data_IF_418326750262
#
_entry.id   IF_418326750262
#
_cell.length_a   1.000
_cell.length_b   1.000
_cell.length_c   1.000
_cell.angle_alpha   90.00
_cell.angle_beta   90.00
_cell.angle_gamma   90.00
#
_symmetry.space_group_name_H-M   'P 1'
#
loop_
_entity.id
_entity.type
_entity.pdbx_description
1 polymer ?
#
# COMPACT_ATOMS: atom_id res chain seq x y z
N UNK A 1 -22.79 35.78 -18.76
CA UNK A 1 -22.83 34.78 -18.67
C UNK A 1 -22.50 34.58 -17.14
N UNK A 2 -24.07 34.23 -16.41
CA UNK A 2 -23.73 34.03 -15.00
C UNK A 2 -23.10 33.33 -14.71
N UNK A 3 -21.38 33.23 -13.88
CA UNK A 3 -21.09 32.15 -12.75
C UNK A 3 -21.99 32.07 -11.90
N UNK A 4 -22.69 30.77 -12.01
CA UNK A 4 -23.10 30.36 -11.06
C UNK A 4 -22.69 29.51 -9.66
N UNK A 5 -22.38 30.43 -8.54
CA UNK A 5 -21.56 30.72 -7.77
C UNK A 5 -22.53 28.89 -7.01
N UNK A 6 -21.77 27.94 -6.90
CA UNK A 6 -22.75 26.87 -5.94
C UNK A 6 -23.15 27.23 -4.42
N UNK A 7 -24.57 27.57 -4.51
CA UNK A 7 -24.95 27.58 -3.76
C UNK A 7 -25.06 27.02 -2.53
N UNK A 8 -24.54 27.58 -1.37
CA UNK A 8 -24.04 27.05 0.36
C UNK A 8 -24.94 25.71 0.89
N UNK A 9 -26.25 26.24 0.18
CA UNK A 9 -27.35 24.20 0.77
C UNK A 9 -26.52 23.43 0.31
N UNK A 10 -26.50 23.53 -1.03
CA UNK A 10 -25.59 22.50 -2.34
C UNK A 10 -24.27 21.98 -1.95
N UNK A 11 -23.70 22.71 -1.00
CA UNK A 11 -22.30 22.44 -0.32
C UNK A 11 -22.35 21.31 0.85
N UNK A 12 -23.29 21.56 1.62
CA UNK A 12 -23.50 20.98 2.72
C UNK A 12 -24.16 19.47 2.37
N UNK A 13 -25.17 19.80 1.40
CA UNK A 13 -26.04 18.29 0.82
C UNK A 13 -24.18 16.94 0.70
N UNK A 14 -23.99 18.24 -0.39
CA UNK A 14 -22.33 17.26 -0.93
C UNK A 14 -21.89 16.77 0.30
N UNK A 15 -21.17 17.53 1.17
CA UNK A 15 -20.09 16.92 2.12
C UNK A 15 -21.23 16.19 2.83
N UNK A 16 -21.98 16.37 3.39
CA UNK A 16 -23.35 15.26 4.31
C UNK A 16 -23.35 13.70 3.37
N UNK A 17 -23.13 13.49 1.96
CA UNK A 17 -23.51 12.48 1.42
C UNK A 17 -22.36 12.18 1.19
N UNK A 18 -20.77 12.60 1.29
CA UNK A 18 -19.46 12.27 0.95
C UNK A 18 -19.07 11.89 2.62
N UNK A 19 -19.45 12.17 3.60
CA UNK A 19 -19.28 11.46 5.27
C UNK A 19 -20.32 10.63 5.08
N UNK A 20 -21.26 10.23 4.70
CA UNK A 20 -22.27 9.10 4.93
C UNK A 20 -20.84 7.60 4.18
N UNK A 21 -20.87 8.60 2.82
CA UNK A 21 -19.99 7.52 1.56
C UNK A 21 -18.68 7.02 2.24
N UNK A 22 -18.03 7.97 2.79
CA UNK A 22 -16.80 7.53 3.48
C UNK A 22 -16.92 6.45 5.02
N UNK A 23 -17.95 7.25 6.02
CA UNK A 23 -18.30 6.32 6.92
C UNK A 23 -18.80 4.48 6.73
N UNK A 24 -19.23 4.36 5.31
CA UNK A 24 -19.57 2.82 5.22
C UNK A 24 -18.13 2.67 4.37
N UNK A 25 -17.60 3.44 3.92
CA UNK A 25 -16.42 2.49 2.99
C UNK A 25 -15.06 1.75 4.24
N UNK A 26 -15.04 3.21 5.19
CA UNK A 26 -14.30 3.13 6.06
C UNK A 26 -14.55 1.95 7.46
N UNK A 27 -15.77 1.77 7.51
CA UNK A 27 -16.62 0.37 8.52
C UNK A 27 -15.76 -0.93 7.42
N UNK A 28 -16.16 -0.99 6.28
CA UNK A 28 -15.50 -2.29 5.37
C UNK A 28 -14.30 -2.34 5.41
N UNK A 29 -13.66 -1.22 5.20
CA UNK A 29 -12.16 -1.40 5.22
C UNK A 29 -11.61 -1.67 6.31
N UNK A 30 -12.10 -1.36 7.81
CA UNK A 30 -11.63 -1.69 9.13
C UNK A 30 -12.02 -3.18 8.92
N UNK A 31 -13.50 -3.82 8.76
CA UNK A 31 -13.55 -4.88 8.63
C UNK A 31 -12.75 -5.97 7.98
N UNK A 32 -11.90 -5.37 6.91
CA UNK A 32 -10.95 -6.22 5.78
C UNK A 32 -9.86 -7.35 6.59
N UNK A 33 -9.05 -6.68 7.51
CA UNK A 33 -8.18 -7.30 8.55
C UNK A 33 -8.86 -8.34 8.85
N UNK A 34 -9.60 -8.26 10.28
CA UNK A 34 -10.09 -9.42 10.74
C UNK A 34 -10.81 -10.28 10.14
N UNK A 35 -11.33 -10.43 8.82
CA UNK A 35 -11.63 -10.93 7.85
C UNK A 35 -10.68 -11.19 7.22
N UNK A 36 -9.63 -10.82 6.82
CA UNK A 36 -8.87 -11.83 6.15
C UNK A 36 -8.15 -12.71 7.20
N UNK A 37 -7.43 -12.14 8.86
CA UNK A 37 -7.19 -13.43 9.72
C UNK A 37 -7.90 -14.00 9.66
N UNK A 38 -9.32 -14.14 9.55
CA UNK A 38 -10.27 -15.28 9.49
C UNK A 38 -9.77 -16.53 8.36
N UNK A 39 -9.67 -15.74 7.26
CA UNK A 39 -9.78 -16.40 5.89
C UNK A 39 -8.83 -17.46 5.93
N UNK A 40 -7.56 -16.70 6.04
CA UNK A 40 -6.40 -16.86 6.16
C UNK A 40 -6.04 -18.12 7.04
N UNK A 41 -6.52 -18.04 8.08
CA UNK A 41 -6.39 -19.21 9.21
C UNK A 41 -7.08 -20.16 9.50
N UNK A 42 -8.41 -20.12 8.43
CA UNK A 42 -9.58 -21.09 8.65
C UNK A 42 -8.99 -22.07 7.60
N UNK A 43 -7.93 -21.91 6.33
CA UNK A 43 -8.04 -22.92 5.30
C UNK A 43 -9.32 -22.95 4.19
N UNK A 44 -10.39 -22.00 3.97
CA UNK A 44 -11.63 -22.26 3.93
C UNK A 44 -11.66 -21.83 2.34
N UNK A 45 -12.06 -22.61 1.43
CA UNK A 45 -11.91 -22.40 0.00
C UNK A 45 -13.15 -21.31 0.21
N UNK A 46 -13.08 -20.14 0.55
CA UNK A 46 -13.66 -19.01 -0.14
C UNK A 46 -13.88 -18.56 -1.10
N UNK A 47 -14.34 -18.93 -1.92
CA UNK A 47 -14.41 -17.77 -3.73
C UNK A 47 -14.89 -16.57 -4.10
N UNK A 48 -14.41 -15.89 -2.83
CA UNK A 48 -13.96 -14.26 -3.38
C UNK A 48 -12.67 -14.34 -2.97
N UNK A 49 -13.02 -13.43 -3.82
CA UNK A 49 -10.84 -12.77 -4.18
C UNK A 49 -9.67 -13.87 -3.11
N UNK A 50 -10.12 -14.96 -4.15
CA UNK A 50 -8.62 -15.98 -3.98
C UNK A 50 -7.32 -15.20 -3.83
N UNK A 51 -7.26 -14.19 -4.98
CA UNK A 51 -5.85 -13.75 -5.50
C UNK A 51 -5.17 -12.82 -4.64
N UNK A 52 -5.82 -11.83 -3.72
CA UNK A 52 -5.30 -11.08 -2.01
C UNK A 52 -4.73 -12.21 -1.55
N UNK A 53 -5.64 -13.29 -0.75
CA UNK A 53 -5.45 -14.27 -0.18
C UNK A 53 -4.58 -15.00 -0.07
N UNK A 54 -4.45 -15.62 -1.54
CA UNK A 54 -2.78 -16.48 -2.30
C UNK A 54 -2.03 -15.47 -1.90
N UNK A 55 -1.71 -13.99 -1.86
CA UNK A 55 -0.85 -13.31 -1.97
C UNK A 55 -0.75 -12.79 -0.80
N UNK A 56 -1.27 -12.70 0.22
CA UNK A 56 -0.82 -12.48 1.71
C UNK A 56 -0.57 -13.46 2.08
N UNK A 57 -1.03 -15.04 1.92
CA UNK A 57 -0.47 -16.12 2.46
C UNK A 57 1.20 -16.46 2.19
N UNK A 58 1.21 -16.52 0.69
CA UNK A 58 2.53 -16.72 0.10
C UNK A 58 3.65 -15.55 0.34
N UNK A 59 3.45 -14.19 0.65
CA UNK A 59 4.22 -13.14 1.17
C UNK A 59 4.60 -13.71 2.85
N UNK A 60 3.65 -13.80 3.15
CA UNK A 60 3.67 -14.41 4.75
C UNK A 60 4.91 -15.60 4.98
N UNK A 61 4.53 -16.70 3.90
CA UNK A 61 5.54 -17.43 4.02
C UNK A 61 6.58 -17.42 3.81
N UNK A 62 6.77 -16.51 2.83
CA UNK A 62 8.04 -16.27 1.97
C UNK A 62 8.86 -14.98 3.34
N UNK A 63 8.65 -14.74 3.80
CA UNK A 63 9.22 -13.79 4.90
C UNK A 63 9.37 -14.48 5.98
N UNK A 64 8.85 -16.08 6.23
CA UNK A 64 8.99 -16.42 7.33
C UNK A 64 10.51 -17.46 7.03
N UNK A 65 10.41 -17.95 5.13
CA UNK A 65 11.67 -18.84 4.73
C UNK A 65 12.53 -17.73 4.98
N UNK A 66 12.51 -16.46 4.72
CA UNK A 66 13.71 -15.84 5.09
C UNK A 66 14.43 -15.65 6.18
N UNK A 67 13.47 -15.44 7.18
CA UNK A 67 14.35 -15.61 8.77
C UNK A 67 14.51 -17.17 9.17
N UNK A 68 13.98 -17.91 8.36
CA UNK A 68 14.49 -19.39 9.07
C UNK A 68 15.34 -19.68 8.52
N UNK A 69 15.89 -19.13 7.39
CA UNK A 69 17.15 -19.41 6.43
C UNK A 69 18.31 -18.78 7.22
N UNK A 70 18.12 -17.34 8.06
CA UNK A 70 18.29 -16.29 8.37
C UNK A 70 19.02 -17.17 9.56
N UNK A 71 18.54 -18.02 10.66
CA UNK A 71 18.73 -18.56 11.64
C UNK A 71 19.28 -19.80 11.70
N UNK A 72 19.05 -20.74 10.69
CA UNK A 72 19.74 -21.86 10.18
C UNK A 72 21.38 -21.68 9.63
N UNK A 73 21.58 -20.37 9.09
CA UNK A 73 22.71 -20.02 8.49
C UNK A 73 23.24 -21.08 6.92
N UNK A 74 23.97 -20.20 6.19
CA UNK A 74 24.35 -20.36 4.78
C UNK A 74 25.28 -21.52 5.30
N UNK A 75 25.52 -22.42 5.93
CA UNK A 75 26.18 -23.61 6.28
C UNK A 75 24.98 -25.04 6.45
N UNK A 76 23.92 -25.04 6.53
CA UNK A 76 22.85 -25.80 7.16
C UNK A 76 21.45 -25.53 5.58
N UNK A 77 21.91 -25.26 4.99
CA UNK A 77 20.75 -25.13 3.74
C UNK A 77 19.96 -26.23 3.69
N UNK A 78 19.07 -26.47 4.42
CA UNK A 78 17.76 -27.53 4.33
C UNK A 78 16.59 -26.63 4.23
N UNK A 79 15.64 -27.54 3.30
CA UNK A 79 14.55 -27.09 2.93
C UNK A 79 13.61 -27.18 4.83
N UNK A 80 13.03 -25.69 4.33
CA UNK A 80 11.88 -26.05 5.78
C UNK A 80 11.36 -26.42 5.93
N UNK A 81 10.61 -27.17 6.76
CA UNK A 81 9.50 -28.36 6.64
C UNK A 81 8.31 -27.55 6.61
N UNK A 82 7.30 -27.44 5.71
CA UNK A 82 6.16 -26.97 6.22
C UNK A 82 5.60 -26.72 6.91
N UNK A 83 5.33 -26.76 8.14
CA UNK A 83 4.54 -26.95 9.55
C UNK A 83 5.67 -25.95 10.21
N UNK A 84 6.86 -25.85 9.54
CA UNK A 84 7.98 -24.20 10.24
C UNK A 84 7.59 -23.38 10.13
N UNK A 85 7.38 -23.39 8.51
CA UNK A 85 7.06 -21.83 7.78
C UNK A 85 5.44 -21.42 8.54
N UNK A 86 4.57 -22.43 8.62
CA UNK A 86 3.30 -21.86 9.18
C UNK A 86 3.33 -21.37 10.41
N UNK A 87 4.17 -21.84 11.53
CA UNK A 87 4.01 -22.11 12.72
C UNK A 87 4.55 -20.33 12.96
N UNK A 88 5.52 -19.43 12.09
CA UNK A 88 6.02 -18.16 12.11
C UNK A 88 4.99 -17.39 11.49
N UNK A 89 4.45 -18.07 9.90
CA UNK A 89 3.15 -17.35 9.29
C UNK A 89 2.14 -17.16 10.17
N UNK A 90 1.41 -18.11 11.01
CA UNK A 90 0.58 -17.85 12.08
C UNK A 90 0.83 -16.46 13.13
N UNK A 91 1.69 -16.72 13.19
CA UNK A 91 2.39 -15.60 14.53
C UNK A 91 2.49 -14.26 13.53
N UNK A 92 2.95 -14.24 12.35
CA UNK A 92 2.51 -13.40 11.19
C UNK A 92 1.61 -12.25 10.88
N UNK A 93 -0.33 -13.48 11.23
CA UNK A 93 -1.33 -13.22 10.56
C UNK A 93 -2.30 -12.53 11.67
N UNK A 94 -1.22 -12.63 13.38
CA UNK A 94 -2.03 -12.24 14.16
C UNK A 94 -1.01 -10.80 14.82
N UNK A 95 -0.09 -10.33 13.94
CA UNK A 95 0.18 -9.05 13.63
C UNK A 95 -0.35 -7.80 13.26
N UNK A 96 -0.87 -6.81 13.53
CA UNK A 96 -1.71 -6.08 12.81
C UNK A 96 -1.06 -4.75 11.66
N UNK A 97 0.65 -4.56 11.89
CA UNK A 97 1.00 -3.83 11.44
C UNK A 97 1.50 -3.99 9.97
N UNK A 98 2.40 -5.31 10.36
CA UNK A 98 2.72 -6.66 9.21
C UNK A 98 1.61 -6.77 8.00
N UNK A 99 0.54 -7.68 9.20
CA UNK A 99 -0.94 -7.59 8.36
C UNK A 99 -1.61 -6.45 7.02
N UNK A 100 -1.58 -5.36 7.88
CA UNK A 100 -1.54 -4.10 6.97
C UNK A 100 -1.13 -3.54 5.97
N UNK A 101 0.26 -3.92 6.10
CA UNK A 101 0.92 -3.36 5.42
C UNK A 101 1.17 -4.75 4.52
N UNK A 102 0.70 -5.77 4.28
CA UNK A 102 1.28 -7.03 2.85
C UNK A 102 -0.41 -6.89 2.63
N UNK A 103 -1.59 -6.87 3.07
CA UNK A 103 -2.53 -6.33 2.71
C UNK A 103 -2.67 -5.13 1.15
N UNK A 104 -2.13 -4.07 1.95
CA UNK A 104 -2.49 -2.66 1.60
C UNK A 104 -0.92 -2.95 -0.26
N UNK A 105 0.10 -3.87 0.13
CA UNK A 105 0.81 -4.27 -0.98
C UNK A 105 0.15 -5.03 -2.47
N UNK A 106 -0.67 -6.06 -1.44
CA UNK A 106 -1.61 -6.95 -2.75
C UNK A 106 -2.82 -5.95 -2.90
N UNK A 107 -3.20 -4.70 -2.73
CA UNK A 107 -3.75 -4.12 -3.09
C UNK A 107 -3.79 -3.27 -4.46
N UNK A 108 -1.99 -2.60 -4.01
CA UNK A 108 -1.14 -1.92 -4.76
C UNK A 108 -1.37 -2.63 -6.24
N UNK A 109 -0.77 -3.55 -6.02
CA UNK A 109 -0.37 -4.90 -7.03
C UNK A 109 -1.64 -5.08 -8.06
N UNK A 110 -2.65 -5.64 -6.98
CA UNK A 110 -3.78 -5.65 -8.41
C UNK A 110 -4.71 -4.68 -8.81
N UNK A 111 -4.34 -3.37 -8.46
CA UNK A 111 -4.24 -2.12 -9.39
C UNK A 111 -3.57 -1.90 -10.21
N UNK A 112 -2.54 -2.86 -9.72
CA UNK A 112 -1.46 -2.27 -11.36
C UNK A 112 -1.88 -3.14 -12.11
N UNK A 113 -2.24 -4.49 -11.61
CA UNK A 113 -2.42 -5.28 -12.67
C UNK A 113 -3.87 -5.12 -13.92
N UNK A 114 -4.40 -4.26 -12.71
CA UNK A 114 -6.07 -3.68 -13.70
C UNK A 114 -5.56 -2.74 -14.51
N UNK A 115 -4.86 -2.13 -14.14
CA UNK A 115 -4.38 -1.05 -14.86
C UNK A 115 -3.70 -0.77 -16.17
N UNK A 116 -2.82 -2.09 -15.86
CA UNK A 116 -1.83 -3.19 -16.86
C UNK A 116 -2.75 -3.20 -18.29
N UNK A 117 -4.30 -4.61 -17.82
CA UNK A 117 -5.23 -4.95 -18.77
C UNK A 117 -5.97 -3.73 -19.18
N UNK A 118 -6.43 -2.87 -18.88
CA UNK A 118 -7.46 -1.84 -19.25
C UNK A 118 -6.82 -0.92 -19.89
N UNK A 119 -5.60 -0.25 -19.57
CA UNK A 119 -5.36 0.98 -20.13
C UNK A 119 -3.48 0.81 -20.63
N UNK A 120 -3.03 -0.23 -20.39
CA UNK A 120 -1.50 -0.63 -21.28
C UNK A 120 -0.61 -0.13 -19.95
N UNK A 121 -0.90 0.21 -18.88
CA UNK A 121 0.04 0.90 -17.98
C UNK A 121 1.12 -0.02 -17.58
N UNK A 122 2.09 0.00 -17.96
CA UNK A 122 3.17 -0.91 -17.52
C UNK A 122 3.65 -0.72 -16.21
N UNK A 123 3.70 -2.25 -15.52
CA UNK A 123 3.81 -1.94 -14.12
C UNK A 123 5.24 -1.86 -13.64
N UNK A 124 6.47 -1.70 -13.92
CA UNK A 124 7.12 -1.19 -13.90
C UNK A 124 7.56 0.34 -14.67
N UNK A 125 7.71 0.67 -16.12
CA UNK A 125 8.44 1.84 -16.65
C UNK A 125 7.33 2.70 -16.76
N UNK A 126 6.27 3.38 -15.83
CA UNK A 126 5.64 4.17 -16.39
C UNK A 126 6.00 5.65 -16.89
N UNK A 127 4.85 6.33 -17.90
CA UNK A 127 5.08 7.00 -18.81
C UNK A 127 6.38 7.88 -18.04
N UNK A 128 5.91 8.55 -17.20
CA UNK A 128 6.84 9.76 -16.28
C UNK A 128 8.37 8.99 -16.04
N UNK A 129 8.09 7.35 -15.42
CA UNK A 129 9.58 7.11 -15.17
C UNK A 129 10.35 7.06 -16.58
N UNK A 130 9.52 6.64 -17.71
CA UNK A 130 10.15 6.78 -18.75
C UNK A 130 11.37 7.67 -19.68
N UNK A 131 10.47 8.57 -19.49
CA UNK A 131 10.78 10.11 -19.90
C UNK A 131 12.22 10.44 -19.13
N UNK A 132 12.22 10.52 -17.70
CA UNK A 132 13.00 10.97 -16.84
C UNK A 132 14.17 9.79 -16.53
N UNK A 133 14.31 8.60 -16.63
CA UNK A 133 15.17 8.19 -16.87
C UNK A 133 16.20 7.90 -18.10
N UNK A 134 15.41 8.15 -19.12
CA UNK A 134 16.08 8.55 -20.77
C UNK A 134 16.86 9.05 -20.71
N UNK A 135 16.26 10.57 -19.96
CA UNK A 135 17.42 12.20 -19.59
C UNK A 135 18.30 12.07 -18.98
N UNK A 136 18.68 10.69 -18.31
CA UNK A 136 19.81 10.06 -17.52
C UNK A 136 19.67 10.28 -16.00
N UNK A 137 18.35 10.99 -15.53
CA UNK A 137 17.42 10.84 -14.28
C UNK A 137 17.91 9.63 -12.99
N UNK A 138 19.07 9.88 -11.81
CA UNK A 138 19.74 8.70 -11.31
C UNK A 138 18.58 7.87 -10.64
N UNK A 139 17.79 9.19 -10.34
CA UNK A 139 16.33 8.65 -8.89
C UNK A 139 15.64 8.09 -9.93
N UNK A 140 15.29 8.16 -11.32
CA UNK A 140 14.49 7.15 -12.22
C UNK A 140 14.73 6.11 -12.13
N UNK A 141 16.48 5.95 -12.48
CA UNK A 141 16.92 4.83 -12.74
C UNK A 141 16.77 3.90 -11.78
N UNK A 142 17.07 4.32 -10.13
CA UNK A 142 17.53 3.81 -8.97
C UNK A 142 15.69 3.45 -8.51
N UNK A 143 14.91 3.96 -8.86
CA UNK A 143 13.47 3.33 -8.83
C UNK A 143 13.13 2.50 -9.68
N UNK A 144 13.51 2.54 -11.45
CA UNK A 144 13.22 1.56 -11.75
C UNK A 144 13.48 0.18 -12.01
N UNK A 145 14.72 0.35 -11.05
CA UNK A 145 15.45 -1.28 -10.71
C UNK A 145 14.61 -1.84 -9.22
N UNK A 146 14.34 -1.05 -8.72
CA UNK A 146 13.89 -1.47 -7.07
C UNK A 146 11.98 -1.86 -7.62
N UNK A 147 11.41 -0.78 -8.71
CA UNK A 147 9.87 -1.50 -9.22
C UNK A 147 9.97 -2.50 -10.08
N UNK A 148 10.84 -2.88 -10.94
CA UNK A 148 11.29 -3.95 -11.64
C UNK A 148 11.25 -5.23 -10.59
N UNK A 149 12.07 -5.55 -9.57
CA UNK A 149 12.23 -6.35 -8.40
C UNK A 149 11.23 -6.48 -7.45
N UNK A 150 10.20 -5.74 -6.88
CA UNK A 150 9.60 -5.49 -6.65
C UNK A 150 7.94 -6.09 -7.38
N UNK A 151 8.14 -5.53 -8.53
CA UNK A 151 7.26 -6.37 -9.26
C UNK A 151 7.20 -7.86 -9.76
N UNK A 152 8.44 -8.41 -9.98
CA UNK A 152 8.78 -9.86 -10.02
C UNK A 152 8.88 -10.77 -8.46
N UNK A 153 8.86 -9.79 -7.21
CA UNK A 153 8.26 -10.46 -6.17
C UNK A 153 6.68 -10.69 -6.25
N UNK A 154 5.90 -9.42 -6.36
CA UNK A 154 4.70 -9.65 -6.50
C UNK A 154 4.42 -10.49 -7.10
N UNK A 155 4.53 -10.66 -8.61
CA UNK A 155 4.67 -12.27 -9.12
C UNK A 155 4.57 -13.38 -8.82
N UNK A 156 5.84 -13.51 -7.61
CA UNK A 156 6.32 -15.29 -7.08
C UNK A 156 5.98 -14.81 -5.59
N UNK A 157 4.50 -14.07 -5.28
CA UNK A 157 4.19 -13.61 -3.63
C UNK A 157 5.48 -13.64 -2.65
N UNK A 158 6.21 -12.98 -2.95
CA UNK A 158 7.46 -13.05 -2.52
C UNK A 158 7.90 -11.50 -1.99
N UNK A 159 8.70 -10.86 -0.86
CA UNK A 159 8.68 -9.62 -0.02
C UNK A 159 9.93 -10.02 0.43
N UNK A 160 10.91 -9.14 0.23
CA UNK A 160 12.61 -9.28 0.62
C UNK A 160 11.94 -8.38 1.93
N UNK A 161 13.19 -8.55 3.41
CA UNK A 161 12.60 -8.18 4.32
C UNK A 161 13.17 -6.64 4.32
N UNK A 162 14.56 -6.26 3.08
CA UNK A 162 15.15 -5.29 2.87
C UNK A 162 13.96 -3.92 2.64
N UNK A 163 12.55 -4.63 1.94
CA UNK A 163 11.40 -3.56 1.03
C UNK A 163 10.90 -3.27 2.01
N UNK A 164 10.40 -4.25 3.17
CA UNK A 164 9.69 -3.37 4.86
C UNK A 164 9.85 -2.40 5.07
N UNK A 165 9.19 -1.47 5.12
CA UNK A 165 8.68 -0.06 6.10
C UNK A 165 9.66 -0.63 7.69
N UNK A 166 10.54 0.55 8.16
CA UNK A 166 11.01 -0.27 9.45
C UNK A 166 10.07 -0.17 10.72
N UNK A 167 9.09 -0.01 10.61
CA UNK A 167 7.91 -0.31 12.10
C UNK A 167 7.81 -1.95 11.35
N UNK A 168 7.22 -2.24 10.05
CA UNK A 168 6.92 -3.99 9.23
C UNK A 168 8.60 -4.57 10.34
N UNK A 169 9.56 -4.03 9.27
CA UNK A 169 10.83 -5.07 9.85
C UNK A 169 10.50 -4.83 11.73
N UNK A 170 10.40 -3.85 12.47
CA UNK A 170 10.44 -4.21 13.66
C UNK A 170 9.72 -5.49 14.43
N UNK A 171 8.52 -5.26 13.55
CA UNK A 171 7.18 -5.97 14.35
C UNK A 171 7.89 -7.14 13.85
N UNK A 172 8.15 -7.88 12.34
CA UNK A 172 8.78 -9.15 12.20
C UNK A 172 9.97 -9.49 13.21
N UNK A 173 10.89 -8.84 13.41
CA UNK A 173 12.17 -9.18 14.29
C UNK A 173 11.38 -9.33 15.62
N UNK A 174 10.58 -8.58 16.49
CA UNK A 174 10.44 -8.42 17.52
C UNK A 174 9.41 -10.09 17.30
N UNK A 175 8.77 -10.34 16.41
CA UNK A 175 7.88 -11.87 16.55
C UNK A 175 9.13 -12.77 16.46
N UNK A 176 10.07 -12.74 15.85
CA UNK A 176 11.13 -13.72 15.83
C UNK A 176 11.34 -13.97 17.19
N UNK A 177 12.11 -12.53 17.72
CA UNK A 177 12.62 -12.83 19.43
C UNK A 177 11.68 -12.96 19.82
N UNK A 178 10.28 -13.37 20.06
CA UNK A 178 9.31 -13.50 20.91
C UNK A 178 9.32 -15.33 20.89
N UNK A 179 9.43 -15.83 19.47
CA UNK A 179 9.33 -17.14 19.35
C UNK A 179 10.43 -18.16 19.83
N UNK A 180 11.40 -17.86 19.66
CA UNK A 180 12.95 -18.32 19.70
C UNK A 180 12.76 -18.07 21.55
N UNK A 181 12.09 -17.46 22.15
CA UNK A 181 12.23 -17.39 23.54
C UNK A 181 13.65 -17.71 24.46
N UNK A 182 13.37 -18.27 25.64
CA UNK A 182 14.90 -18.09 26.32
C UNK A 182 16.15 -18.81 25.92
N UNK A 183 15.65 -19.89 25.19
CA UNK A 183 17.01 -20.72 25.11
C UNK A 183 18.25 -19.66 24.54
N UNK A 184 19.39 -19.99 25.06
CA UNK A 184 20.21 -18.89 24.88
C UNK A 184 21.11 -19.00 23.37
N UNK A 185 21.21 -20.37 23.16
CA UNK A 185 21.88 -20.71 21.64
C UNK A 185 20.87 -19.89 20.14
N UNK A 186 19.67 -20.17 20.88
CA UNK A 186 19.16 -19.63 19.46
C UNK A 186 18.88 -18.13 19.72
N UNK A 187 18.73 -17.45 20.93
CA UNK A 187 18.48 -16.36 21.22
C UNK A 187 19.85 -15.65 20.85
N UNK A 188 21.01 -15.86 20.79
CA UNK A 188 22.18 -15.22 20.26
C UNK A 188 22.24 -15.33 18.43
N UNK A 189 21.94 -16.41 17.97
CA UNK A 189 21.54 -16.63 16.56
C UNK A 189 20.24 -15.45 16.26
N UNK A 190 19.26 -15.80 16.58
CA UNK A 190 18.39 -14.69 16.38
C UNK A 190 18.77 -12.93 16.67
N UNK A 191 18.97 -12.57 17.45
CA UNK A 191 20.05 -11.81 17.54
C UNK A 191 21.03 -11.44 16.47
N UNK A 192 21.63 -12.23 15.92
CA UNK A 192 22.80 -12.15 14.69
C UNK A 192 21.84 -11.37 13.48
N UNK A 193 20.69 -12.60 13.44
CA UNK A 193 19.81 -12.67 12.21
C UNK A 193 19.05 -10.93 12.06
N UNK A 194 18.85 -10.60 13.61
CA UNK A 194 17.85 -8.91 13.50
C UNK A 194 19.18 -8.23 13.35
N UNK A 195 20.82 -8.14 13.83
CA UNK A 195 21.21 -7.05 13.38
C UNK A 195 22.10 -7.18 11.86
N UNK A 196 21.69 -8.50 11.06
CA UNK A 196 22.25 -8.46 10.07
C UNK A 196 20.73 -7.90 8.98
N UNK A 197 19.73 -8.41 9.47
CA UNK A 197 18.67 -8.14 8.49
C UNK A 197 18.44 -6.72 8.67
N UNK A 198 18.75 -5.86 9.80
CA UNK A 198 18.95 -3.90 9.81
C UNK A 198 20.06 -3.56 9.39
N UNK A 199 21.61 -4.36 9.12
CA UNK A 199 22.03 -3.51 7.90
C UNK A 199 21.99 -3.68 6.91
N UNK A 200 21.27 -5.25 6.32
CA UNK A 200 21.03 -5.32 4.91
C UNK A 200 20.20 -4.10 4.64
N UNK A 201 18.53 -3.55 5.45
CA UNK A 201 17.56 -2.85 5.01
C UNK A 201 18.13 -1.01 5.15
N UNK A 202 19.11 -1.03 6.22
CA UNK A 202 19.73 0.20 5.61
C UNK A 202 20.58 0.67 5.35
N UNK A 203 21.77 -0.70 3.92
CA UNK A 203 22.39 -0.32 3.36
C UNK A 203 22.33 0.42 2.06
N UNK A 204 20.47 -0.02 2.03
CA UNK A 204 19.91 0.24 0.04
C UNK A 204 18.73 1.21 0.65
N UNK A 205 18.45 2.33 -0.47
CA UNK A 205 17.38 2.61 -0.38
C UNK A 205 16.33 1.41 -0.61
N UNK A 206 15.05 1.53 -0.14
CA UNK A 206 14.32 0.64 -1.02
C UNK A 206 13.09 1.25 -1.61
N UNK A 207 12.21 0.99 -2.24
CA UNK A 207 11.58 1.11 -3.51
C UNK A 207 10.87 1.90 -3.49
N UNK A 208 10.01 2.43 -1.95
CA UNK A 208 9.41 2.98 -1.25
C UNK A 208 10.29 4.49 -1.19
N UNK A 209 11.35 4.48 -0.62
CA UNK A 209 12.30 5.71 -0.35
C UNK A 209 12.73 6.06 -1.48
N UNK A 210 12.67 5.20 -2.12
CA UNK A 210 12.98 6.07 -4.11
C UNK A 210 12.10 6.57 -4.85
N UNK A 211 10.51 6.05 -4.26
CA UNK A 211 9.39 6.89 -5.09
C UNK A 211 9.18 8.04 -4.27
N UNK A 212 9.17 8.18 -2.57
CA UNK A 212 9.28 9.64 -2.01
C UNK A 212 9.90 10.53 -2.63
N UNK A 213 11.18 9.75 -2.64
CA UNK A 213 12.52 11.06 -3.36
C UNK A 213 12.23 11.79 -4.62
N UNK A 214 11.73 10.44 -5.67
CA UNK A 214 10.90 11.10 -6.85
C UNK A 214 10.13 12.22 -6.64
N UNK A 215 8.92 11.85 -5.52
CA UNK A 215 7.63 12.47 -5.61
C UNK A 215 7.77 13.98 -5.24
N UNK A 216 9.17 13.86 -4.00
CA UNK A 216 9.34 15.33 -3.22
C UNK A 216 9.81 16.64 -4.78
N UNK A 217 10.19 15.98 -6.01
CA UNK A 217 10.69 16.98 -7.56
C UNK A 217 9.21 17.11 -8.01
N UNK A 218 8.03 16.65 -7.97
CA UNK A 218 7.05 16.84 -8.64
C UNK A 218 6.00 17.67 -8.27
N UNK A 219 5.71 18.65 -8.76
CA UNK A 219 4.32 19.06 -9.01
C UNK A 219 2.96 18.16 -8.78
N UNK A 220 1.88 18.75 -7.81
CA UNK A 220 0.27 18.03 -7.70
C UNK A 220 0.14 17.17 -8.67
N UNK A 221 0.13 17.82 -9.90
CA UNK A 221 -1.19 17.14 -10.90
C UNK A 221 -0.01 16.20 -11.87
N UNK A 222 1.53 16.49 -11.48
CA UNK A 222 1.79 15.47 -12.28
C UNK A 222 2.13 13.86 -11.25
N UNK A 223 2.52 14.27 -10.06
CA UNK A 223 2.41 13.22 -9.34
C UNK A 223 1.21 12.55 -8.75
N UNK A 224 0.04 13.06 -9.09
CA UNK A 224 -1.05 12.34 -8.59
C UNK A 224 -1.87 12.05 -9.98
N UNK A 225 -1.59 12.49 -11.33
CA UNK A 225 -2.00 11.60 -12.54
C UNK A 225 -1.55 10.19 -11.95
N UNK A 226 -2.29 8.96 -12.49
CA UNK A 226 -2.19 7.72 -11.91
C UNK A 226 -1.56 7.34 -13.42
N UNK A 227 -2.23 7.89 -14.69
CA UNK A 227 -2.26 7.00 -15.86
C UNK A 227 -0.39 7.71 -16.36
N UNK A 228 0.00 8.60 -15.77
CA UNK A 228 1.24 9.33 -16.18
C UNK A 228 2.36 8.91 -15.12
N UNK A 229 2.06 8.76 -14.12
CA UNK A 229 3.02 8.48 -12.96
C UNK A 229 3.21 7.34 -12.51
N UNK A 230 2.48 6.39 -12.77
CA UNK A 230 2.02 4.83 -12.32
C UNK A 230 1.43 5.06 -10.76
N UNK A 231 1.28 3.80 -10.76
CA UNK A 231 0.29 3.21 -9.50
C UNK A 231 1.66 3.79 -8.12
N UNK A 232 2.59 2.95 -8.60
CA UNK A 232 3.70 2.94 -7.16
C UNK A 232 3.83 4.80 -6.51
N UNK A 233 3.81 5.75 -7.42
CA UNK A 233 4.45 7.22 -7.23
C UNK A 233 3.15 7.43 -7.30
N UNK A 234 1.76 7.19 -7.69
CA UNK A 234 0.67 8.15 -7.20
C UNK A 234 0.62 7.35 -5.98
N UNK A 235 0.01 6.15 -5.29
CA UNK A 235 -0.20 6.14 -4.05
C UNK A 235 0.91 6.79 -3.03
N UNK A 236 2.36 6.87 -3.43
CA UNK A 236 3.07 7.52 -2.72
C UNK A 236 3.18 9.41 -2.23
N UNK A 237 2.68 9.79 -3.45
CA UNK A 237 2.22 11.26 -4.29
C UNK A 237 1.26 11.34 -2.96
N UNK A 238 -0.50 10.48 -3.33
CA UNK A 238 -1.23 10.57 -2.50
C UNK A 238 -1.03 10.80 -0.85
N UNK A 239 -0.19 9.54 -0.34
CA UNK A 239 -0.07 9.54 1.12
C UNK A 239 0.51 10.71 1.81
N UNK A 240 1.66 11.16 0.90
CA UNK A 240 2.79 11.87 1.66
C UNK A 240 1.99 13.69 1.39
N UNK A 241 1.17 13.71 0.05
CA UNK A 241 0.18 15.10 0.03
C UNK A 241 -0.99 15.46 1.09
N UNK A 242 -1.54 14.04 1.44
CA UNK A 242 -2.81 14.50 2.17
C UNK A 242 -2.44 14.03 3.23
N UNK A 243 -1.30 13.73 3.81
CA UNK A 243 -0.68 13.27 5.10
C UNK A 243 -1.55 11.80 5.48
N UNK A 244 -1.95 11.21 4.42
CA UNK A 244 -2.38 9.88 4.90
C UNK A 244 -1.35 9.36 5.29
N UNK A 245 -1.50 7.61 5.60
CA UNK A 245 -0.77 6.95 5.46
C UNK A 245 -0.65 5.99 4.21
N UNK A 246 0.30 5.45 3.77
CA UNK A 246 0.31 4.51 2.34
C UNK A 246 -0.45 3.64 2.51
N UNK A 247 -0.43 2.78 3.49
CA UNK A 247 -1.66 2.07 3.38
C UNK A 247 -2.91 2.30 2.88
N UNK A 248 -3.51 3.15 4.18
CA UNK A 248 -4.81 3.90 3.86
C UNK A 248 -4.77 4.40 2.01
N UNK A 249 -3.62 4.82 1.57
CA UNK A 249 -3.90 5.63 -0.04
C UNK A 249 -4.20 4.18 -0.62
N UNK A 250 -3.60 2.86 -0.62
CA UNK A 250 -3.84 1.78 -1.49
C UNK A 250 -5.54 1.87 -1.05
N UNK A 251 -5.61 1.30 0.12
CA UNK A 251 -6.90 1.15 0.43
C UNK A 251 -8.30 2.17 -0.52
N UNK A 252 -7.72 3.15 -0.53
CA UNK A 252 -8.37 3.92 -0.86
C UNK A 252 -9.17 4.05 -2.48
N UNK A 253 -8.52 2.84 -2.86
CA UNK A 253 -8.67 2.68 -4.76
C UNK A 253 -9.43 1.71 -4.65
N UNK A 254 -9.59 1.46 -3.66
CA UNK A 254 -10.84 0.11 -3.85
C UNK A 254 -12.03 0.41 -3.79
N UNK A 255 -12.91 -0.94 -4.89
CA UNK A 255 -14.24 -0.26 -5.01
C UNK A 255 -15.09 -0.15 -3.25
N UNK A 256 -16.15 0.83 -3.47
CA UNK A 256 -16.72 1.90 -2.63
C UNK A 256 -15.93 2.09 -1.50
N UNK A 257 -14.31 2.85 -2.09
CA UNK A 257 -13.71 4.00 -1.54
C UNK A 257 -13.62 5.10 -1.97
N UNK A 258 -14.77 5.50 -3.38
CA UNK A 258 -14.77 6.23 -3.74
C UNK A 258 -14.42 7.79 -2.97
N UNK A 259 -15.79 7.80 -2.11
CA UNK A 259 -15.77 9.34 -1.43
C UNK A 259 -14.33 9.52 -0.79
N UNK A 260 -13.77 8.03 -0.19
CA UNK A 260 -11.85 8.68 0.84
C UNK A 260 -11.04 8.74 -0.59
N UNK A 261 -11.38 8.28 -1.96
CA UNK A 261 -10.45 8.53 -2.89
C UNK A 261 -10.22 10.30 -3.39
N UNK A 262 -11.67 10.17 -3.76
CA UNK A 262 -12.10 12.03 -3.92
C UNK A 262 -11.54 13.07 -2.77
N UNK A 263 -11.95 12.61 -1.56
CA UNK A 263 -11.63 13.63 -0.44
C UNK A 263 -9.90 13.66 -0.60
N UNK A 264 -8.93 12.57 -0.34
CA UNK A 264 -7.34 12.46 -0.16
C UNK A 264 -6.87 13.10 -1.31
N UNK A 265 -7.74 12.83 -2.47
CA UNK A 265 -7.05 14.01 -3.64
C UNK A 265 -7.44 15.35 -3.49
N UNK A 266 -8.48 15.56 -3.14
CA UNK A 266 -8.63 17.28 -2.73
C UNK A 266 -7.97 17.61 -1.50
N UNK A 267 -7.57 16.92 -0.79
CA UNK A 267 -6.65 16.96 0.84
C UNK A 267 -5.32 17.46 -0.06
N UNK A 268 -5.00 16.56 -0.55
CA UNK A 268 -3.64 16.68 -1.66
C UNK A 268 -3.47 18.17 -2.27
N UNK A 269 -4.41 18.28 -2.38
CA UNK A 269 -4.68 19.56 -3.13
C UNK A 269 -4.99 19.39 -4.46
N UNK A 270 -4.96 18.94 -5.16
CA UNK A 270 -5.46 18.36 -6.67
C UNK A 270 -6.77 19.27 -6.97
N UNK A 271 -6.65 20.06 -8.06
CA UNK A 271 -8.11 20.60 -8.24
C UNK A 271 -9.36 19.46 -8.55
N UNK A 272 -10.27 20.19 -8.32
CA UNK A 272 -11.95 19.14 -8.04
C UNK A 272 -11.64 18.13 -9.41
N UNK A 273 -11.84 19.00 -10.70
CA UNK A 273 -11.89 18.39 -12.10
C UNK A 273 -10.55 17.32 -12.08
N UNK A 274 -9.57 17.47 -11.88
CA UNK A 274 -8.12 16.41 -11.84
C UNK A 274 -8.65 15.65 -11.06
N UNK A 275 -8.91 15.90 -9.59
CA UNK A 275 -9.44 14.85 -8.67
C UNK A 275 -10.58 13.78 -9.64
N UNK A 276 -11.63 14.17 -10.07
CA UNK A 276 -12.68 13.43 -10.66
C UNK A 276 -12.09 12.69 -11.79
N UNK A 277 -11.60 13.12 -12.49
CA UNK A 277 -10.46 12.71 -13.47
C UNK A 277 -9.53 11.40 -12.48
N UNK A 278 -9.35 11.38 -11.77
CA UNK A 278 -8.35 10.12 -11.44
C UNK A 278 -8.84 9.39 -10.40
N UNK A 279 -10.25 9.55 -10.08
CA UNK A 279 -11.33 8.66 -9.69
C UNK A 279 -11.66 7.99 -10.54
N UNK A 280 -12.38 8.26 -11.78
CA UNK A 280 -12.50 7.53 -12.92
C UNK A 280 -11.49 7.39 -13.55
N UNK A 281 -10.46 7.30 -13.53
CA UNK A 281 -9.12 6.59 -14.05
C UNK A 281 -8.71 5.70 -12.82
N UNK A 282 -9.46 5.41 -11.93
CA UNK A 282 -9.26 4.08 -11.10
C UNK A 282 -10.48 3.23 -11.47
N UNK A 283 -11.86 3.84 -10.92
CA UNK A 283 -13.11 3.30 -11.30
C UNK A 283 -13.46 3.43 -12.15
N UNK A 284 -13.92 3.02 -13.27
CA UNK A 284 -14.66 3.43 -14.42
C UNK A 284 -15.89 2.93 -14.12
N UNK A 285 -16.67 3.58 -14.12
CA UNK A 285 -18.21 4.36 -13.44
C UNK A 285 -18.23 4.24 -11.92
N UNK A 286 -17.54 4.91 -11.36
CA UNK A 286 -17.91 6.01 -10.08
C UNK A 286 -18.83 6.98 -10.05
N UNK A 287 -19.39 6.70 -9.11
CA UNK A 287 -20.60 7.68 -9.03
C UNK A 287 -20.23 8.91 -8.10
N UNK A 288 -19.49 9.81 -8.12
CA UNK A 288 -19.39 11.03 -7.68
C UNK A 288 -20.34 11.85 -7.41
N UNK A 289 -20.49 12.70 -5.89
CA UNK A 289 -21.48 13.63 -5.84
C UNK A 289 -20.96 14.83 -7.04
N UNK A 290 -22.36 15.38 -7.62
CA UNK A 290 -21.76 16.61 -7.97
C UNK A 290 -22.07 17.91 -7.36
N UNK A 291 -20.72 18.47 -7.09
CA UNK A 291 -20.40 19.33 -6.51
C UNK A 291 -19.27 19.51 -5.87
N UNK A 292 -18.33 18.71 -6.24
CA UNK A 292 -17.22 18.37 -5.55
C UNK A 292 -16.14 19.76 -5.42
N UNK A 293 -16.17 20.52 -6.24
CA UNK A 293 -15.48 21.89 -6.89
C UNK A 293 -15.85 22.95 -5.87
N UNK A 294 -17.08 22.42 -4.77
CA UNK A 294 -17.46 23.25 -3.62
C UNK A 294 -16.56 23.00 -2.42
N UNK A 295 -15.41 21.81 -2.08
CA UNK A 295 -14.85 21.33 -1.12
C UNK A 295 -13.46 21.62 -1.47
N UNK A 296 -12.49 22.55 -0.82
CA UNK A 296 -11.46 23.11 -0.61
C UNK A 296 -10.87 22.09 0.23
N UNK A 297 -9.20 21.91 -0.06
CA UNK A 297 -8.56 20.90 0.27
C UNK A 297 -8.35 20.60 1.95
N UNK A 298 -8.48 21.96 3.09
CA UNK A 298 -8.76 21.86 4.24
C UNK A 298 -9.74 21.55 4.85
N UNK A 299 -11.23 21.19 3.70
CA UNK A 299 -12.75 20.92 4.09
C UNK A 299 -12.28 19.59 4.22
N UNK A 300 -11.79 19.09 3.11
CA UNK A 300 -11.66 17.86 2.63
C UNK A 300 -11.12 16.91 3.81
N UNK A 301 -9.86 17.38 4.48
CA UNK A 301 -8.75 16.92 4.97
C UNK A 301 -9.52 16.85 6.28
N UNK A 302 -10.73 17.80 6.94
CA UNK A 302 -11.40 18.09 8.02
C UNK A 302 -12.48 16.90 7.65
N UNK A 303 -13.28 16.05 7.20
CA UNK A 303 -14.10 15.26 6.64
C UNK A 303 -13.23 14.09 6.81
N UNK A 304 -12.26 14.07 6.03
CA UNK A 304 -11.16 12.70 6.42
C UNK A 304 -11.05 12.35 7.97
N UNK A 305 -10.57 13.58 8.78
CA UNK A 305 -10.24 13.16 9.98
C UNK A 305 -11.37 12.98 10.88
N UNK A 306 -12.71 14.05 10.66
CA UNK A 306 -13.52 13.31 11.39
C UNK A 306 -14.46 12.10 10.69
N UNK A 307 -14.05 11.76 9.92
CA UNK A 307 -14.56 10.42 9.63
C UNK A 307 -13.50 8.82 10.11
N UNK A 308 -12.20 9.08 10.28
CA UNK A 308 -11.44 8.40 11.22
C UNK A 308 -12.23 8.48 12.94
N UNK A 309 -12.35 9.52 13.30
CA UNK A 309 -12.81 9.46 14.62
C UNK A 309 -13.77 9.13 14.83
N UNK A 310 -14.98 8.56 14.60
CA UNK A 310 -16.23 7.70 14.84
C UNK A 310 -15.55 6.11 15.31
N UNK A 311 -14.47 5.83 16.21
CA UNK A 311 -13.90 4.72 16.69
C UNK A 311 -14.24 4.67 17.95
#
# INVERSE_FOLDING_TARGET
>A
MIDQAAHPADTQAVEAALRRDLVRGDAAAASALPVLRYLVAAEQNAALSEEILARVKGILADIAGQLLDALIGSADRRAHAPEEIAVLTRAFLDEPVLLAHIHAAALEWQLTERLQERIGLDPVASPLIRERAGCGDALARGFLAAQANWSQGQRRMALPLAELPDAVLEAVLAILRALVGAEPALSERASAVEAEARRHHAAHANRLQWAERLVADLDTETALSISHAGVALFLTALSLRSGEPRDVAATATQPGQQARLALSLLAAQLPSGLAEEQVLAIHAGANLPNGLSGIDAWRAASILSNGATSR
#
